data_IF_788681085112
#
_entry.id   IF_788681085112
#
_cell.length_a   1.000
_cell.length_b   1.000
_cell.length_c   1.000
_cell.angle_alpha   90.00
_cell.angle_beta   90.00
_cell.angle_gamma   90.00
#
_symmetry.space_group_name_H-M   'P 1'
#
loop_
_entity.id
_entity.type
_entity.pdbx_description
1 polymer ?
#
# COMPACT_ATOMS: atom_id res chain seq x y z
N UNK A 1 18.31 11.44 -61.85
CA UNK A 1 16.75 11.61 -61.70
C UNK A 1 15.83 10.79 -62.02
N UNK A 2 15.70 9.50 -61.38
CA UNK A 2 14.33 8.65 -61.42
C UNK A 2 14.29 7.58 -60.26
N UNK A 3 14.96 8.44 -58.88
CA UNK A 3 14.94 7.81 -57.81
C UNK A 3 13.21 8.64 -56.96
N UNK A 4 13.38 9.84 -57.08
CA UNK A 4 12.43 10.50 -56.34
C UNK A 4 11.08 10.46 -56.69
N UNK A 5 10.46 10.02 -57.69
CA UNK A 5 9.32 10.01 -57.98
C UNK A 5 8.69 8.80 -57.53
N UNK A 6 9.16 7.70 -57.22
CA UNK A 6 8.50 6.60 -56.15
C UNK A 6 7.89 6.19 -54.77
N UNK A 7 8.47 7.32 -53.87
CA UNK A 7 8.02 7.78 -52.66
C UNK A 7 7.07 8.23 -52.72
N UNK A 8 6.51 9.59 -53.46
CA UNK A 8 5.11 10.02 -53.36
C UNK A 8 3.96 9.51 -53.50
N UNK A 9 3.75 8.55 -54.60
CA UNK A 9 2.48 7.51 -54.71
C UNK A 9 2.27 6.36 -53.55
N UNK A 10 3.03 5.92 -52.58
CA UNK A 10 2.95 5.03 -51.67
C UNK A 10 2.26 5.58 -50.39
N UNK A 11 2.17 6.83 -49.90
CA UNK A 11 1.41 7.83 -49.30
C UNK A 11 0.06 8.53 -49.61
N UNK A 12 0.20 8.31 -50.53
CA UNK A 12 -1.77 9.08 -51.10
C UNK A 12 -2.74 7.52 -51.16
N UNK A 13 -1.93 6.31 -51.24
CA UNK A 13 -3.40 5.39 -51.09
C UNK A 13 -3.16 5.71 -50.19
N UNK A 14 -2.66 5.55 -48.87
CA UNK A 14 -2.91 4.91 -47.77
C UNK A 14 -4.11 6.14 -46.76
N UNK A 15 -4.44 7.03 -47.66
CA UNK A 15 -5.73 8.14 -46.52
C UNK A 15 -7.10 7.98 -47.12
N UNK A 16 -7.41 7.24 -48.07
CA UNK A 16 -8.67 6.93 -48.75
C UNK A 16 -9.61 6.13 -47.66
N UNK A 17 -9.24 5.23 -46.67
CA UNK A 17 -9.66 4.73 -45.62
C UNK A 17 -10.59 5.07 -44.87
N UNK A 18 -11.36 5.36 -44.07
CA UNK A 18 -12.15 6.35 -43.14
C UNK A 18 -11.74 5.79 -41.89
N UNK A 19 -10.86 6.38 -41.13
CA UNK A 19 -10.52 6.76 -39.65
C UNK A 19 -11.80 7.52 -39.25
N UNK A 20 -12.83 7.01 -38.50
CA UNK A 20 -13.39 8.19 -37.31
C UNK A 20 -12.50 8.41 -35.74
N UNK A 21 -11.77 8.39 -36.18
CA UNK A 21 -10.77 9.30 -34.35
C UNK A 21 -10.28 10.34 -34.15
N UNK A 22 -10.88 11.21 -33.44
CA UNK A 22 -11.08 12.13 -33.25
C UNK A 22 -9.71 12.86 -32.93
N UNK A 23 -8.24 12.08 -32.43
CA UNK A 23 -7.56 11.99 -32.02
C UNK A 23 -6.21 12.02 -33.54
N UNK A 24 -6.60 11.99 -34.52
CA UNK A 24 -5.67 12.15 -35.86
C UNK A 24 -6.58 13.36 -36.33
N UNK A 25 -8.04 14.22 -36.42
CA UNK A 25 -7.85 14.99 -36.67
C UNK A 25 -7.45 16.35 -35.91
N UNK A 26 -6.77 16.23 -34.67
CA UNK A 26 -6.19 17.40 -33.84
C UNK A 26 -4.73 17.28 -34.55
N UNK A 27 -3.88 16.52 -35.07
CA UNK A 27 -3.03 16.36 -35.48
C UNK A 27 -2.13 17.05 -36.68
N UNK A 28 -3.56 17.15 -37.86
CA UNK A 28 -3.97 17.85 -39.19
C UNK A 28 -4.19 18.95 -38.93
N UNK A 29 -4.38 19.50 -37.97
CA UNK A 29 -5.30 21.14 -37.11
C UNK A 29 -3.43 21.73 -36.85
N UNK A 30 -3.03 21.18 -36.46
CA UNK A 30 -1.42 21.67 -35.44
C UNK A 30 -0.80 21.80 -36.89
N UNK A 31 -0.57 20.67 -38.15
CA UNK A 31 0.94 20.59 -39.16
C UNK A 31 -0.25 21.89 -40.46
N UNK A 32 -1.07 22.61 -39.69
CA UNK A 32 -1.50 23.67 -41.23
C UNK A 32 -1.59 24.87 -40.14
N UNK A 33 -1.34 24.87 -39.01
CA UNK A 33 -1.46 25.87 -38.29
C UNK A 33 0.32 26.63 -38.56
N UNK A 34 1.56 25.33 -38.05
CA UNK A 34 2.80 25.64 -38.32
C UNK A 34 3.31 25.96 -39.59
N UNK A 35 2.28 25.24 -40.99
CA UNK A 35 3.20 25.61 -42.32
C UNK A 35 2.65 26.97 -42.80
N UNK A 36 1.59 27.68 -41.69
CA UNK A 36 1.08 29.57 -42.60
C UNK A 36 1.55 30.14 -41.11
N UNK A 37 2.70 30.06 -40.55
CA UNK A 37 3.39 30.85 -39.59
C UNK A 37 4.89 31.33 -39.88
N UNK A 38 6.05 30.69 -40.75
CA UNK A 38 6.99 30.80 -41.33
C UNK A 38 6.99 32.04 -42.64
N UNK A 39 6.32 33.30 -42.66
CA UNK A 39 6.78 34.33 -43.47
C UNK A 39 6.27 35.76 -42.91
N UNK A 40 7.32 36.01 -42.51
CA UNK A 40 7.73 37.61 -41.80
C UNK A 40 7.21 37.82 -40.46
N UNK A 41 7.84 38.44 -40.01
CA UNK A 41 8.37 40.01 -39.29
C UNK A 41 8.10 39.14 -37.64
N UNK A 42 9.34 39.55 -37.11
CA UNK A 42 9.32 39.44 -35.32
C UNK A 42 8.67 40.28 -34.81
N UNK A 43 7.69 40.01 -34.17
CA UNK A 43 7.08 40.12 -32.73
C UNK A 43 7.29 39.37 -31.87
N UNK A 44 7.65 39.51 -30.82
CA UNK A 44 8.12 38.27 -29.39
C UNK A 44 6.87 38.29 -29.14
N UNK A 45 6.00 37.44 -29.01
CA UNK A 45 4.55 37.05 -28.11
C UNK A 45 4.83 36.77 -27.44
N UNK A 46 5.40 36.81 -25.72
CA UNK A 46 5.04 35.93 -24.62
C UNK A 46 4.04 34.93 -24.54
N UNK A 47 4.59 33.74 -24.90
CA UNK A 47 3.19 32.81 -24.46
C UNK A 47 3.56 32.66 -23.00
N UNK A 48 2.76 33.35 -22.02
CA UNK A 48 2.35 33.04 -20.98
C UNK A 48 1.91 31.28 -21.13
N UNK A 49 3.11 30.21 -20.84
CA UNK A 49 2.73 29.05 -20.38
C UNK A 49 1.94 28.57 -19.68
N UNK A 50 0.32 29.10 -19.96
CA UNK A 50 -0.63 28.45 -19.01
C UNK A 50 -0.29 27.17 -18.82
N UNK A 51 0.31 26.36 -17.58
CA UNK A 51 0.84 25.27 -16.71
C UNK A 51 -0.28 25.33 -16.70
N UNK A 52 -1.36 23.50 -17.04
CA UNK A 52 -2.23 23.51 -16.83
C UNK A 52 -1.76 22.25 -15.62
N UNK A 53 -2.38 23.31 -14.17
CA UNK A 53 -2.63 22.79 -13.40
C UNK A 53 -3.38 21.50 -13.32
N UNK A 54 -2.39 20.31 -13.91
CA UNK A 54 -3.00 18.62 -14.57
C UNK A 54 -2.80 18.74 -12.31
N UNK A 55 -3.94 18.65 -11.77
CA UNK A 55 -3.90 18.80 -10.47
C UNK A 55 -3.84 16.40 -10.60
N UNK A 56 -3.02 16.52 -10.12
CA UNK A 56 -2.32 14.82 -9.88
C UNK A 56 -3.19 14.08 -8.54
N UNK A 57 -3.98 13.22 -8.84
CA UNK A 57 -4.46 12.70 -7.61
C UNK A 57 -3.56 11.88 -6.81
N UNK A 58 -2.98 11.91 -5.89
CA UNK A 58 -2.23 11.13 -5.24
C UNK A 58 -2.56 9.54 -4.90
N UNK A 59 -1.64 8.30 -5.09
CA UNK A 59 -2.03 7.49 -5.69
C UNK A 59 -0.87 6.27 -4.88
N UNK A 60 -1.59 5.03 -4.57
CA UNK A 60 -0.40 4.06 -3.45
C UNK A 60 -1.47 2.80 -3.27
N UNK A 61 -0.54 1.35 -3.01
CA UNK A 61 -1.32 0.16 -2.48
C UNK A 61 -1.21 0.58 -0.91
N UNK A 62 -1.90 -0.92 -0.63
CA UNK A 62 -2.04 -0.89 0.83
C UNK A 62 -1.06 -2.02 1.05
N UNK A 63 -0.35 -2.58 0.56
CA UNK A 63 1.01 -3.85 0.48
C UNK A 63 0.64 -4.46 -0.83
N UNK A 64 1.95 -5.34 -0.91
CA UNK A 64 2.28 -6.10 -1.97
C UNK A 64 2.47 -7.58 -1.62
N UNK A 65 1.92 -9.11 -2.47
CA UNK A 65 2.41 -10.08 -2.12
C UNK A 65 3.70 -10.56 -2.42
N UNK A 66 4.23 -11.01 -0.97
CA UNK A 66 5.46 -11.34 -1.11
C UNK A 66 6.16 -12.34 -0.94
N UNK A 67 5.21 -13.21 -1.60
CA UNK A 67 5.55 -14.63 -2.30
C UNK A 67 6.57 -14.99 -3.75
N UNK A 68 6.32 -13.94 -4.54
CA UNK A 68 7.31 -13.72 -5.38
C UNK A 68 6.34 -14.23 -7.03
N UNK A 69 6.32 -13.77 -7.90
CA UNK A 69 5.33 -14.28 -9.18
C UNK A 69 5.70 -15.96 -9.42
N UNK A 70 6.68 -16.43 -9.20
CA UNK A 70 6.84 -17.84 -8.90
C UNK A 70 7.51 -18.42 -8.08
N UNK A 71 6.53 -18.28 -6.70
CA UNK A 71 7.11 -18.50 -5.25
C UNK A 71 8.01 -18.79 -4.76
N UNK A 72 9.22 -17.80 -5.42
CA UNK A 72 10.80 -17.76 -5.36
C UNK A 72 11.10 -17.80 -3.77
N UNK A 73 10.29 -16.93 -2.72
CA UNK A 73 10.02 -17.18 -1.47
C UNK A 73 9.97 -18.16 -0.63
N UNK A 74 8.75 -19.27 -1.13
CA UNK A 74 8.39 -20.30 -0.84
C UNK A 74 9.39 -21.37 -1.01
N UNK A 75 9.98 -21.43 -1.99
CA UNK A 75 11.39 -22.58 -2.27
C UNK A 75 13.01 -22.06 -1.34
N UNK A 76 12.47 -20.70 -1.50
CA UNK A 76 14.21 -20.42 -0.66
C UNK A 76 13.73 -20.44 1.14
N UNK A 77 12.43 -20.20 1.46
CA UNK A 77 12.66 -20.94 3.03
C UNK A 77 12.05 -22.23 3.18
N UNK A 78 11.55 -23.15 2.18
CA UNK A 78 11.79 -24.49 2.32
C UNK A 78 13.24 -25.23 2.13
N UNK A 79 14.07 -24.34 1.36
CA UNK A 79 15.69 -24.76 1.23
C UNK A 79 16.62 -24.39 2.80
N UNK A 80 16.16 -23.38 3.07
CA UNK A 80 16.68 -22.41 4.55
C UNK A 80 16.06 -23.46 5.44
N UNK A 81 14.57 -23.79 5.51
CA UNK A 81 14.02 -24.91 6.93
C UNK A 81 15.02 -26.28 6.54
N UNK A 82 15.25 -26.49 5.53
CA UNK A 82 16.01 -28.23 5.51
C UNK A 82 17.18 -27.90 5.44
N UNK A 83 18.12 -26.82 5.93
CA UNK A 83 19.69 -26.77 5.76
C UNK A 83 20.07 -27.00 4.71
N UNK A 84 19.34 -26.58 3.06
CA UNK A 84 19.94 -26.77 2.24
C UNK A 84 20.48 -25.11 1.67
N UNK A 85 20.32 -23.87 2.38
CA UNK A 85 20.27 -23.08 2.10
C UNK A 85 20.59 -22.15 3.39
N UNK A 86 21.78 -21.08 3.70
CA UNK A 86 22.07 -20.56 4.44
C UNK A 86 21.00 -19.04 4.60
N UNK A 87 21.25 -18.50 5.83
CA UNK A 87 20.34 -17.08 5.82
C UNK A 87 20.60 -16.04 4.41
N UNK A 88 21.92 -15.88 4.29
CA UNK A 88 22.42 -15.17 3.10
C UNK A 88 21.29 -15.43 1.73
N UNK A 89 21.49 -16.45 0.98
CA UNK A 89 20.84 -16.52 0.43
C UNK A 89 19.31 -16.32 0.37
N UNK A 90 18.43 -16.52 1.34
CA UNK A 90 17.37 -16.06 2.10
C UNK A 90 17.23 -15.01 1.67
N UNK A 91 17.95 -13.79 2.52
CA UNK A 91 17.29 -12.71 2.54
C UNK A 91 17.76 -12.39 1.06
N UNK A 92 18.90 -12.76 0.40
CA UNK A 92 19.13 -12.58 -1.48
C UNK A 92 17.64 -12.37 -1.67
N UNK A 93 17.16 -13.67 -1.98
CA UNK A 93 15.70 -14.06 -2.41
C UNK A 93 14.90 -12.88 -2.20
N UNK A 94 14.63 -12.69 -0.57
CA UNK A 94 13.91 -11.42 0.24
C UNK A 94 13.81 -10.55 -0.81
N UNK A 95 15.24 -10.02 -0.66
CA UNK A 95 15.31 -8.58 -1.40
C UNK A 95 15.12 -8.43 -2.56
N UNK A 96 15.38 -9.08 -3.73
CA UNK A 96 14.82 -9.26 -4.92
C UNK A 96 13.52 -9.31 -4.83
N UNK A 97 12.42 -9.66 -4.30
CA UNK A 97 11.04 -9.44 -4.10
C UNK A 97 11.25 -8.61 -3.97
N UNK A 98 11.84 -7.90 -2.73
CA UNK A 98 10.74 -6.16 -2.60
C UNK A 98 11.60 -5.08 -3.46
N UNK A 99 12.64 -5.57 -4.32
CA UNK A 99 13.12 -4.76 -4.73
C UNK A 99 12.39 -4.51 -6.14
N UNK A 100 11.76 -5.97 -6.70
CA UNK A 100 10.72 -6.06 -8.11
C UNK A 100 9.40 -5.50 -7.48
N UNK A 101 9.03 -5.57 -6.42
CA UNK A 101 7.82 -5.24 -5.66
C UNK A 101 7.41 -3.33 -5.78
N UNK A 102 8.84 -2.96 -5.57
CA UNK A 102 8.81 -1.43 -5.23
C UNK A 102 8.95 -0.67 -6.84
N UNK A 103 9.57 -1.64 -7.57
CA UNK A 103 10.04 -1.28 -8.91
C UNK A 103 8.52 -1.22 -9.52
N UNK A 104 8.22 -2.27 -9.32
CA UNK A 104 6.29 -2.57 -10.41
C UNK A 104 5.60 -1.35 -9.80
N UNK A 105 5.55 -0.61 -8.25
CA UNK A 105 4.91 0.92 -8.08
C UNK A 105 5.74 1.95 -8.47
N UNK A 106 6.68 2.06 -8.53
CA UNK A 106 7.44 3.13 -9.39
C UNK A 106 7.07 3.12 -10.92
N UNK A 107 7.55 1.85 -11.43
CA UNK A 107 7.09 2.19 -13.12
C UNK A 107 5.66 2.33 -13.18
N UNK A 108 5.04 2.08 -12.81
CA UNK A 108 3.21 2.49 -12.63
C UNK A 108 2.84 4.08 -12.12
N UNK A 109 4.26 4.54 -11.90
CA UNK A 109 3.88 5.75 -11.28
C UNK A 109 3.56 6.23 -10.03
N UNK A 110 3.16 5.56 -9.29
CA UNK A 110 2.26 5.43 -7.82
C UNK A 110 3.26 6.68 -7.32
N UNK A 111 2.20 7.47 -6.43
CA UNK A 111 3.00 8.84 -5.74
C UNK A 111 3.31 8.18 -4.32
N UNK A 112 3.14 7.16 -3.65
CA UNK A 112 3.99 6.86 -2.53
C UNK A 112 3.84 4.92 -3.11
N UNK A 113 5.66 5.07 -2.50
CA UNK A 113 5.83 3.26 -2.52
C UNK A 113 5.71 2.42 -1.16
N UNK A 114 4.53 1.33 -1.27
CA UNK A 114 5.05 0.82 0.31
C UNK A 114 5.78 0.07 0.59
N UNK A 115 6.02 0.25 1.85
CA UNK A 115 7.31 -0.55 1.86
C UNK A 115 6.74 -1.06 3.89
N UNK A 116 7.68 -2.12 4.20
CA UNK A 116 7.42 -2.62 5.64
C UNK A 116 6.06 -3.96 5.59
N UNK A 117 5.43 -3.92 4.52
CA UNK A 117 4.46 -5.02 4.24
C UNK A 117 5.22 -6.31 3.52
N UNK A 118 6.24 -6.57 3.21
CA UNK A 118 7.08 -7.94 3.34
C UNK A 118 7.24 -8.80 4.43
N UNK A 119 7.22 -9.52 4.62
CA UNK A 119 7.34 -11.03 5.93
C UNK A 119 7.28 -11.83 5.31
N UNK A 120 9.07 -12.81 6.06
CA UNK A 120 9.04 -13.89 5.91
C UNK A 120 8.03 -14.77 5.98
N UNK A 121 7.35 -14.72 7.24
CA UNK A 121 6.17 -15.27 7.82
C UNK A 121 4.84 -14.85 7.47
N UNK A 122 4.59 -13.90 8.94
CA UNK A 122 3.50 -12.99 8.50
C UNK A 122 3.80 -11.43 9.13
N UNK A 123 2.77 -10.85 8.88
CA UNK A 123 3.35 -9.11 9.35
C UNK A 123 2.89 -8.88 10.84
N UNK A 124 2.18 -9.61 11.69
CA UNK A 124 2.14 -9.74 12.75
C UNK A 124 3.24 -9.94 14.01
N UNK A 125 3.75 -11.08 13.23
CA UNK A 125 5.29 -11.57 13.97
C UNK A 125 6.26 -10.35 13.35
N UNK A 126 6.03 -9.59 12.16
CA UNK A 126 7.08 -8.24 12.00
C UNK A 126 6.78 -7.25 12.65
N UNK A 127 5.43 -6.90 13.23
CA UNK A 127 5.14 -5.84 14.25
C UNK A 127 5.77 -6.27 15.52
N UNK A 128 5.63 -7.75 15.88
CA UNK A 128 5.78 -7.86 17.25
C UNK A 128 7.21 -7.98 17.61
N UNK A 129 7.96 -8.62 16.44
CA UNK A 129 9.86 -8.51 16.31
C UNK A 129 10.40 -6.92 16.47
N UNK A 130 9.57 -6.24 15.44
CA UNK A 130 9.38 -4.64 16.03
C UNK A 130 9.58 -3.41 17.39
N UNK A 131 8.31 -4.57 17.68
CA UNK A 131 8.17 -3.81 19.12
C UNK A 131 8.57 -4.66 20.26
N UNK A 132 9.60 -5.46 19.88
CA UNK A 132 10.44 -6.43 20.79
C UNK A 132 9.31 -7.60 21.99
N UNK A 133 8.11 -7.68 21.42
CA UNK A 133 6.91 -8.31 21.70
C UNK A 133 7.18 -9.98 22.08
N UNK A 134 8.27 -9.98 22.22
CA UNK A 134 8.78 -11.74 22.22
C UNK A 134 8.32 -12.70 23.89
N UNK A 135 7.08 -13.31 23.17
CA UNK A 135 6.80 -14.52 24.26
C UNK A 135 8.13 -14.77 25.33
N UNK A 136 7.81 -14.78 26.50
CA UNK A 136 9.01 -14.92 27.45
C UNK A 136 9.28 -16.68 27.48
N UNK A 137 8.54 -17.56 26.76
CA UNK A 137 8.87 -19.17 27.02
C UNK A 137 10.00 -19.28 26.22
N UNK A 138 10.02 -18.49 24.90
CA UNK A 138 11.40 -18.62 24.18
C UNK A 138 12.50 -18.47 24.59
N UNK A 139 12.42 -17.43 25.99
CA UNK A 139 14.14 -17.01 26.69
C UNK A 139 15.18 -16.33 25.23
N UNK A 140 14.26 -15.94 24.53
CA UNK A 140 15.55 -15.01 23.34
C UNK A 140 15.45 -12.87 23.70
N UNK A 141 16.54 -12.92 23.29
CA UNK A 141 16.84 -11.61 23.62
C UNK A 141 16.28 -10.69 22.56
N UNK A 142 14.96 -10.31 23.34
CA UNK A 142 14.21 -9.30 22.29
C UNK A 142 14.96 -7.74 21.42
N UNK A 143 16.07 -7.77 21.89
CA UNK A 143 17.36 -6.64 21.32
C UNK A 143 17.75 -7.12 20.01
N UNK A 144 17.96 -8.57 19.91
CA UNK A 144 18.60 -9.44 19.02
C UNK A 144 18.65 -10.82 18.33
N UNK A 145 17.13 -10.53 17.95
CA UNK A 145 16.12 -12.09 17.23
C UNK A 145 17.34 -12.53 15.91
N UNK A 146 17.72 -13.29 15.67
CA UNK A 146 18.19 -14.06 14.46
C UNK A 146 16.50 -14.22 13.87
N UNK A 147 16.88 -14.57 12.48
CA UNK A 147 16.03 -14.85 11.71
C UNK A 147 15.81 -16.59 12.12
N UNK A 148 16.84 -17.20 12.13
CA UNK A 148 16.49 -18.53 12.99
C UNK A 148 15.16 -19.03 14.04
N UNK A 149 15.44 -17.49 15.35
CA UNK A 149 14.57 -17.52 16.03
C UNK A 149 13.20 -17.21 15.69
N UNK A 150 13.48 -16.18 14.47
CA UNK A 150 11.60 -15.85 13.73
C UNK A 150 11.37 -17.02 13.79
N UNK A 151 11.47 -18.45 13.08
CA UNK A 151 11.22 -19.26 12.71
C UNK A 151 10.45 -20.00 13.74
N UNK A 152 11.77 -20.14 14.95
CA UNK A 152 11.38 -20.79 16.08
C UNK A 152 9.84 -20.59 16.41
N UNK A 153 9.96 -19.01 16.86
CA UNK A 153 8.52 -18.30 17.41
C UNK A 153 7.27 -19.13 16.60
N UNK A 154 7.61 -19.02 15.08
CA UNK A 154 6.60 -19.19 13.99
C UNK A 154 6.06 -20.62 13.99
N UNK A 155 7.20 -21.34 14.44
CA UNK A 155 6.95 -22.83 13.60
C UNK A 155 7.32 -24.13 15.10
N UNK A 156 7.91 -23.51 16.01
CA UNK A 156 8.09 -23.72 17.57
C UNK A 156 9.55 -24.71 17.19
N UNK A 157 9.91 -25.04 18.36
CA UNK A 157 11.38 -25.86 18.55
C UNK A 157 10.92 -26.90 19.47
N UNK A 158 12.49 -27.91 19.53
CA UNK A 158 12.43 -28.94 20.38
C UNK A 158 11.49 -28.58 21.73
N UNK A 159 12.35 -27.30 21.98
CA UNK A 159 11.94 -26.93 23.81
C UNK A 159 10.23 -26.16 24.14
N UNK A 160 10.10 -25.62 22.57
CA UNK A 160 8.63 -24.70 22.73
C UNK A 160 7.96 -24.85 21.66
N UNK A 161 6.60 -25.07 21.78
CA UNK A 161 5.77 -24.76 20.91
C UNK A 161 5.27 -23.33 20.03
N UNK A 162 5.04 -24.04 18.37
CA UNK A 162 5.13 -22.40 17.79
C UNK A 162 3.72 -21.14 18.52
N UNK A 163 4.07 -20.12 18.43
CA UNK A 163 3.01 -19.33 18.96
C UNK A 163 1.60 -19.89 18.14
N UNK A 164 0.83 -19.38 18.83
CA UNK A 164 -1.21 -19.85 18.13
C UNK A 164 -1.24 -19.26 16.71
N UNK A 165 -1.47 -19.52 15.91
CA UNK A 165 -2.15 -18.79 14.32
C UNK A 165 -3.49 -18.97 14.15
N UNK A 166 -4.00 -17.68 13.83
CA UNK A 166 -5.35 -17.83 13.72
C UNK A 166 -5.64 -16.65 12.27
N UNK A 167 -7.04 -16.47 11.79
CA UNK A 167 -6.93 -15.79 10.37
C UNK A 167 -6.91 -14.22 10.79
N UNK A 168 -6.57 -13.81 9.75
CA UNK A 168 -6.77 -12.42 10.05
C UNK A 168 -8.30 -11.93 9.01
N UNK A 169 -8.85 -11.19 10.14
CA UNK A 169 -10.37 -11.41 9.88
C UNK A 169 -11.21 -12.25 9.03
N UNK A 170 -12.02 -11.81 7.75
CA UNK A 170 -12.58 -13.41 7.00
C UNK A 170 -11.83 -13.59 5.85
N UNK A 171 -10.47 -13.18 6.10
CA UNK A 171 -9.94 -13.43 4.63
C UNK A 171 -8.83 -14.76 4.87
N UNK A 172 -8.23 -15.41 4.00
CA UNK A 172 -7.62 -16.70 4.40
C UNK A 172 -6.22 -16.67 4.40
N UNK A 173 -5.42 -14.98 5.26
CA UNK A 173 -4.40 -14.96 5.53
C UNK A 173 -4.48 -15.07 6.90
N UNK A 174 -3.48 -15.86 7.47
CA UNK A 174 -3.09 -16.24 8.92
C UNK A 174 -2.33 -15.77 9.44
N UNK A 175 -2.21 -14.67 10.58
CA UNK A 175 -1.02 -14.50 11.30
C UNK A 175 -1.08 -15.24 12.69
N UNK A 176 0.66 -15.26 12.83
CA UNK A 176 0.54 -15.31 14.56
C UNK A 176 0.34 -14.52 15.82
N UNK A 177 -0.43 -14.82 16.46
CA UNK A 177 -1.09 -13.96 18.13
C UNK A 177 0.05 -14.04 18.83
N UNK A 178 0.06 -12.32 18.69
CA UNK A 178 1.35 -12.37 19.72
C UNK A 178 0.36 -12.08 21.45
N UNK A 179 1.69 -12.87 21.76
CA UNK A 179 1.45 -13.33 23.47
C UNK A 179 1.92 -11.79 24.77
N UNK A 180 0.84 -11.39 25.22
CA UNK A 180 0.87 -10.62 25.91
C UNK A 180 1.16 -10.92 27.53
N UNK A 181 1.75 -10.83 28.28
CA UNK A 181 1.91 -10.83 29.10
C UNK A 181 1.89 -8.94 30.36
N UNK A 182 1.65 -8.98 31.68
CA UNK A 182 1.15 -7.50 32.05
C UNK A 182 2.83 -7.03 32.38
N UNK A 183 3.77 -7.65 32.48
CA UNK A 183 4.85 -7.14 32.65
C UNK A 183 6.35 -7.13 31.39
N UNK A 184 5.68 -6.73 30.27
CA UNK A 184 5.79 -6.88 29.13
C UNK A 184 6.61 -5.66 29.30
N UNK A 185 7.89 -5.69 28.30
CA UNK A 185 8.25 -4.13 27.86
C UNK A 185 8.92 -4.34 26.71
N UNK A 186 8.71 -3.09 25.53
CA UNK A 186 8.19 -2.97 24.53
C UNK A 186 9.51 -2.51 24.58
N UNK A 187 10.32 -2.63 23.38
CA UNK A 187 11.79 -2.59 22.80
C UNK A 187 12.24 -2.11 21.06
N UNK A 188 12.03 -1.17 20.55
CA UNK A 188 11.82 -1.30 19.62
C UNK A 188 13.32 -1.15 18.62
N UNK A 189 12.92 -1.99 17.91
CA UNK A 189 14.14 -2.74 16.80
C UNK A 189 13.21 -2.67 15.33
N UNK A 190 13.43 -0.89 14.94
CA UNK A 190 12.75 -1.18 13.33
C UNK A 190 13.62 -1.11 12.29
N UNK A 191 14.97 -1.58 12.39
CA UNK A 191 15.87 -1.37 11.76
C UNK A 191 15.85 -2.19 9.85
N UNK A 192 14.81 -3.19 10.48
CA UNK A 192 14.79 -3.77 8.71
C UNK A 192 13.42 -2.91 8.01
N UNK A 193 12.62 -2.05 8.42
CA UNK A 193 11.49 -1.18 7.57
C UNK A 193 12.65 -0.11 7.47
N UNK A 194 13.22 0.69 8.41
CA UNK A 194 14.42 1.90 8.12
C UNK A 194 15.34 1.28 6.90
N UNK A 195 15.76 -0.32 6.72
CA UNK A 195 16.70 -0.34 5.36
C UNK A 195 15.77 -0.53 4.16
N UNK A 196 14.44 -0.55 4.53
CA UNK A 196 13.39 -0.86 3.18
C UNK A 196 13.25 0.49 2.80
N UNK A 197 12.98 1.74 3.85
CA UNK A 197 12.65 2.75 3.22
C UNK A 197 13.69 3.56 2.81
N UNK A 198 15.13 3.32 3.20
CA UNK A 198 16.29 3.39 2.83
C UNK A 198 16.37 3.29 1.11
N UNK A 199 16.29 1.86 0.95
CA UNK A 199 16.45 1.31 -0.17
C UNK A 199 15.14 1.83 -1.48
N UNK A 200 14.14 2.05 -0.61
CA UNK A 200 12.90 3.07 -2.00
C UNK A 200 13.37 4.49 -2.46
N UNK A 201 14.55 4.90 -1.22
CA UNK A 201 14.37 6.45 -1.50
C UNK A 201 15.69 6.49 -2.42
N UNK A 202 16.51 5.34 -2.36
CA UNK A 202 17.32 4.69 -3.30
C UNK A 202 17.32 4.71 -4.66
N UNK A 203 15.96 4.32 -5.22
CA UNK A 203 14.98 3.29 -6.22
C UNK A 203 14.69 4.85 -6.53
N UNK A 204 14.37 6.31 -6.24
CA UNK A 204 13.73 7.49 -6.52
C UNK A 204 12.34 7.40 -6.11
N UNK A 205 11.96 6.81 -5.33
CA UNK A 205 10.63 5.91 -4.76
C UNK A 205 10.23 7.23 -3.61
N UNK A 206 9.15 7.19 -3.50
CA UNK A 206 8.79 8.49 -2.06
C UNK A 206 8.08 7.17 -0.96
N UNK A 207 8.96 6.68 -0.18
CA UNK A 207 8.45 5.39 0.55
C UNK A 207 7.51 5.71 1.84
N UNK A 208 6.20 4.64 1.73
CA UNK A 208 5.16 4.99 2.44
C UNK A 208 5.34 3.29 3.22
N UNK A 209 5.78 3.86 4.63
CA UNK A 209 6.22 2.57 5.51
C UNK A 209 4.67 2.53 5.97
N UNK A 210 4.16 0.74 6.39
CA UNK A 210 3.07 0.14 6.91
C UNK A 210 3.41 -0.38 7.79
N UNK A 211 2.33 -0.18 8.97
CA UNK A 211 2.73 -1.02 10.31
C UNK A 211 0.95 -1.25 10.68
N UNK A 212 1.30 -2.29 11.15
CA UNK A 212 -0.18 -2.46 12.23
C UNK A 212 -0.58 -1.66 13.31
N UNK A 213 -1.75 -0.85 13.44
CA UNK A 213 -1.95 -0.05 14.40
C UNK A 213 -1.92 -0.36 15.81
N UNK A 214 -1.68 0.34 16.55
CA UNK A 214 -1.52 -0.02 18.21
C UNK A 214 -2.97 -0.90 18.48
N UNK A 215 -4.03 -0.28 18.80
CA UNK A 215 -5.30 -0.69 18.94
C UNK A 215 -5.56 -2.00 18.49
N UNK A 216 -5.29 -2.30 17.22
CA UNK A 216 -5.36 -3.49 16.32
C UNK A 216 -4.52 -4.96 16.80
N UNK A 217 -3.32 -4.16 16.95
CA UNK A 217 -2.02 -5.27 17.55
C UNK A 217 -2.66 -6.05 18.81
N UNK A 218 -2.84 -4.58 20.20
CA UNK A 218 -3.35 -5.50 21.16
C UNK A 218 -5.29 -6.00 21.36
N UNK A 219 -5.70 -5.53 20.37
CA UNK A 219 -7.30 -6.12 20.34
C UNK A 219 -7.10 -7.69 19.96
N UNK A 220 -6.23 -8.36 18.72
CA UNK A 220 -6.22 -9.11 18.40
C UNK A 220 -4.96 -10.41 18.97
N UNK A 221 -4.01 -9.41 20.02
CA UNK A 221 -3.27 -10.49 20.87
C UNK A 221 -4.14 -10.92 21.75
N UNK A 222 -3.20 -12.16 22.79
CA UNK A 222 -3.64 -12.90 23.95
C UNK A 222 -3.31 -12.46 24.63
N UNK A 223 -4.03 -12.44 25.71
CA UNK A 223 -3.03 -12.66 27.50
C UNK A 223 -2.38 -14.12 27.87
N UNK A 224 -0.99 -13.99 27.85
CA UNK A 224 -0.66 -14.78 28.75
C UNK A 224 -0.36 -15.23 30.48
N UNK A 225 -0.76 -16.01 31.11
CA UNK A 225 -0.66 -15.57 32.26
C UNK A 225 -1.71 -14.98 32.83
N UNK A 226 -1.15 -14.12 34.28
CA UNK A 226 -2.14 -13.54 35.06
C UNK A 226 -3.13 -12.64 33.99
N UNK A 227 -4.37 -12.74 34.46
CA UNK A 227 -5.30 -12.44 33.19
C UNK A 227 -5.36 -10.29 33.62
N UNK A 228 -5.23 -9.50 32.72
CA UNK A 228 -5.54 -8.13 32.98
C UNK A 228 -6.27 -7.50 31.86
N UNK A 229 -5.86 -6.35 31.87
CA UNK A 229 -6.93 -5.51 30.37
C UNK A 229 -5.67 -5.08 29.73
N UNK A 230 -6.35 -5.75 28.53
CA UNK A 230 -4.78 -5.15 27.68
C UNK A 230 -4.40 -3.55 27.70
N UNK A 231 -6.07 -2.87 27.40
CA UNK A 231 -5.52 -1.42 27.90
C UNK A 231 -4.21 -0.76 28.55
N UNK A 232 -3.93 -1.35 29.66
CA UNK A 232 -3.12 -1.12 30.67
C UNK A 232 -1.74 -1.36 30.06
N UNK A 233 -1.46 -1.57 29.35
CA UNK A 233 -0.26 -1.52 28.04
C UNK A 233 -0.23 -0.62 27.27
N UNK A 234 -1.48 0.23 26.92
CA UNK A 234 -1.34 1.41 25.96
C UNK A 234 -0.63 2.42 25.74
N UNK A 235 -0.07 3.29 27.11
CA UNK A 235 1.25 3.66 27.17
C UNK A 235 2.31 3.50 27.10
N UNK A 236 2.70 2.61 27.78
CA UNK A 236 4.30 1.67 26.82
C UNK A 236 4.28 1.45 25.53
N UNK A 237 3.37 0.67 24.90
CA UNK A 237 3.33 0.65 23.55
C UNK A 237 3.04 1.95 22.63
N UNK A 238 2.24 3.28 23.54
CA UNK A 238 2.07 4.10 22.43
C UNK A 238 3.41 5.27 22.11
N UNK A 239 3.91 5.06 23.60
CA UNK A 239 5.77 5.28 23.52
C UNK A 239 6.49 4.40 22.06
N UNK A 240 6.39 3.46 22.26
CA UNK A 240 6.99 2.32 21.25
C UNK A 240 6.68 2.69 19.84
N UNK A 241 5.82 3.30 19.76
CA UNK A 241 5.12 3.70 18.12
C UNK A 241 5.74 5.14 17.95
N UNK A 242 5.90 6.12 19.25
CA UNK A 242 6.34 7.09 18.68
C UNK A 242 7.89 7.10 18.73
N UNK A 243 8.10 6.60 19.07
CA UNK A 243 9.60 5.98 19.17
C UNK A 243 10.02 5.64 17.42
N UNK A 244 9.32 4.65 16.87
CA UNK A 244 9.41 4.10 15.51
C UNK A 244 8.53 5.23 14.56
N UNK A 245 7.71 6.11 14.62
CA UNK A 245 7.59 6.90 13.62
C UNK A 245 8.53 8.21 14.28
N UNK A 246 8.99 8.63 14.90
CA UNK A 246 10.50 9.50 15.40
C UNK A 246 11.36 9.03 14.30
N UNK A 247 11.91 7.46 14.35
CA UNK A 247 12.74 7.18 13.21
C UNK A 247 12.55 7.22 11.99
N UNK A 248 11.02 7.05 11.47
CA UNK A 248 10.67 7.31 10.13
C UNK A 248 10.77 8.62 9.66
N UNK A 249 10.72 9.78 10.75
CA UNK A 249 10.51 11.29 10.15
C UNK A 249 11.73 11.60 10.30
N UNK A 250 13.15 10.81 10.72
CA UNK A 250 14.49 10.96 10.56
C UNK A 250 15.18 10.20 9.45
N UNK A 251 14.09 9.81 8.90
CA UNK A 251 14.60 9.37 7.51
C UNK A 251 13.70 9.43 6.20
N UNK A 252 13.58 11.03 6.43
CA UNK A 252 12.51 12.21 5.93
C UNK A 252 11.06 11.33 5.02
N UNK A 253 9.99 9.99 5.82
CA UNK A 253 9.08 9.68 5.65
C UNK A 253 8.35 10.95 5.78
N UNK A 254 7.41 11.33 4.59
CA UNK A 254 6.08 11.91 4.56
C UNK A 254 4.71 11.49 5.37
N UNK A 255 4.71 10.18 4.72
CA UNK A 255 3.43 9.21 4.98
C UNK A 255 3.45 8.47 5.59
N UNK A 256 3.11 7.67 6.57
CA UNK A 256 3.12 6.56 7.71
C UNK A 256 1.30 5.99 7.34
N UNK A 257 1.27 4.59 7.07
CA UNK A 257 0.10 4.37 6.66
C UNK A 257 0.01 3.24 8.40
N UNK A 258 -1.13 3.68 8.84
CA UNK A 258 -1.14 2.82 10.22
C UNK A 258 -2.43 1.66 9.81
N UNK A 259 -2.41 1.14 10.22
CA UNK A 259 -3.52 -0.09 9.93
C UNK A 259 -4.86 -0.38 10.81
N UNK A 260 -5.62 -0.09 11.21
CA UNK A 260 -6.58 0.03 11.90
C UNK A 260 -7.83 -0.49 11.79
N UNK A 261 -7.86 -1.69 11.04
CA UNK A 261 -8.99 -2.52 10.77
C UNK A 261 -10.16 -3.21 11.37
N UNK A 262 -9.68 -3.02 12.75
CA UNK A 262 -10.91 -3.48 14.32
C UNK A 262 -11.66 -2.17 13.86
N UNK A 263 -11.19 -1.10 13.28
CA UNK A 263 -12.52 -0.14 13.36
C UNK A 263 -13.75 -0.76 12.59
N UNK A 264 -13.38 -1.93 11.77
CA UNK A 264 -14.38 -2.50 11.29
C UNK A 264 -15.56 -3.16 11.65
N UNK A 265 -15.32 -3.37 13.26
CA UNK A 265 -16.05 -4.11 13.89
C UNK A 265 -16.72 -3.59 14.94
N UNK A 266 -17.72 -3.95 15.79
CA UNK A 266 -18.23 -3.56 16.85
C UNK A 266 -17.36 -3.50 17.65
N UNK A 267 -16.88 -2.43 18.30
CA UNK A 267 -15.87 -2.19 19.07
C UNK A 267 -16.78 -1.09 20.67
N UNK A 268 -16.29 -1.97 21.88
CA UNK A 268 -16.78 -1.38 23.68
C UNK A 268 -16.37 -0.12 23.46
N UNK A 269 -17.19 1.09 23.97
CA UNK A 269 -17.01 2.65 23.91
C UNK A 269 -15.08 2.80 24.27
N UNK A 270 -15.03 1.66 25.39
CA UNK A 270 -13.71 1.76 26.02
C UNK A 270 -12.33 1.61 24.79
N UNK A 271 -12.55 1.13 24.45
CA UNK A 271 -11.53 0.65 22.80
C UNK A 271 -11.78 1.71 22.00
N UNK A 272 -13.21 2.44 21.74
CA UNK A 272 -12.73 3.74 20.94
C UNK A 272 -12.52 4.66 21.45
N UNK A 273 -12.98 5.04 23.02
CA UNK A 273 -12.05 6.31 23.42
C UNK A 273 -10.80 5.98 23.12
N UNK A 274 -10.12 4.82 23.18
CA UNK A 274 -8.32 4.28 23.62
C UNK A 274 -8.00 5.19 22.32
N UNK A 275 -8.67 4.94 21.56
CA UNK A 275 -7.82 6.68 19.27
C UNK A 275 -7.70 7.30 20.12
N UNK A 276 -8.60 8.17 20.46
CA UNK A 276 -8.40 9.72 20.93
C UNK A 276 -7.13 10.12 21.37
N UNK A 277 -6.87 8.96 22.83
CA UNK A 277 -5.78 9.20 23.26
C UNK A 277 -4.25 8.78 22.90
N UNK A 278 -4.21 7.84 22.67
CA UNK A 278 -3.35 7.42 20.75
C UNK A 278 -3.29 8.13 19.99
N UNK A 279 -4.31 8.63 19.23
CA UNK A 279 -3.52 9.17 17.90
C UNK A 279 -3.21 10.89 18.59
N UNK A 280 -3.51 11.22 19.61
CA UNK A 280 -3.52 12.96 20.14
C UNK A 280 -2.00 12.63 20.43
N UNK A 281 -1.60 11.45 21.19
CA UNK A 281 0.05 11.58 20.95
C UNK A 281 0.90 11.15 19.92
N UNK A 282 0.76 10.13 19.12
CA UNK A 282 1.48 9.90 17.65
C UNK A 282 1.23 11.40 17.10
N UNK A 283 0.37 12.09 16.48
CA UNK A 283 0.26 13.17 16.29
C UNK A 283 1.54 14.41 16.45
N UNK A 284 2.48 14.18 17.69
CA UNK A 284 3.03 15.20 18.26
C UNK A 284 4.61 14.30 17.39
N UNK A 285 4.90 13.42 17.24
CA UNK A 285 5.81 13.26 16.22
C UNK A 285 6.14 14.11 14.82
N UNK A 286 5.30 14.65 14.09
CA UNK A 286 4.62 15.35 13.09
C UNK A 286 5.35 14.46 11.98
N UNK A 287 4.55 13.31 12.14
CA UNK A 287 4.68 12.31 11.03
C UNK A 287 3.26 12.19 10.11
N UNK A 288 2.71 12.64 8.92
CA UNK A 288 1.29 12.53 8.32
C UNK A 288 1.29 11.41 8.57
N UNK A 289 -0.22 11.08 9.22
CA UNK A 289 -0.57 9.62 9.37
C UNK A 289 -2.02 9.28 8.47
N UNK A 290 -1.70 8.41 7.79
CA UNK A 290 -2.78 7.85 6.86
C UNK A 290 -3.24 6.25 7.65
N UNK A 291 -4.33 6.99 8.64
CA UNK A 291 -5.40 6.20 9.15
C UNK A 291 -6.17 4.91 8.30
N UNK A 292 -5.74 3.93 8.25
CA UNK A 292 -6.45 3.01 7.14
C UNK A 292 -7.35 2.00 8.08
N UNK A 293 -8.57 1.97 7.40
CA UNK A 293 -9.45 0.92 7.33
C UNK A 293 -9.41 0.02 6.43
N UNK A 294 -10.13 -1.32 6.48
CA UNK A 294 -10.96 -2.03 5.14
C UNK A 294 -11.57 -2.83 5.54
N UNK A 295 -12.34 -4.01 4.87
CA UNK A 295 -12.91 -5.09 5.01
C UNK A 295 -14.36 -5.06 4.95
N UNK A 296 -14.51 -3.63 5.26
CA UNK A 296 -16.54 -3.24 5.99
C UNK A 296 -16.16 -1.54 5.79
N UNK A 297 -17.61 -1.15 6.10
CA UNK A 297 -18.24 0.34 6.32
C UNK A 297 -18.13 0.69 7.45
N UNK A 298 -17.16 1.74 7.52
CA UNK A 298 -16.57 2.85 8.89
C UNK A 298 -17.27 3.61 9.20
N UNK A 299 -18.57 4.12 8.22
CA UNK A 299 -19.11 5.65 8.41
C UNK A 299 -19.64 5.55 9.93
N UNK A 300 -20.29 4.44 10.14
CA UNK A 300 -20.34 4.42 12.00
C UNK A 300 -19.69 5.44 12.96
N UNK A 301 -18.12 5.10 12.67
CA UNK A 301 -17.63 5.79 13.46
C UNK A 301 -16.99 6.90 13.32
N UNK A 302 -17.56 7.90 11.61
CA UNK A 302 -17.14 8.69 10.84
C UNK A 302 -16.89 9.87 11.31
N UNK A 303 -17.86 10.04 12.54
CA UNK A 303 -17.72 11.84 13.50
C UNK A 303 -16.54 11.63 14.54
N UNK A 304 -16.12 10.21 15.27
CA UNK A 304 -15.39 10.01 15.44
C UNK A 304 -13.54 9.83 14.54
N UNK A 305 -13.29 9.08 13.83
CA UNK A 305 -12.45 9.64 13.20
C UNK A 305 -12.24 10.32 12.68
N UNK A 306 -12.78 11.21 12.47
CA UNK A 306 -12.36 12.51 11.40
C UNK A 306 -12.63 13.69 12.61
N UNK A 307 -12.82 13.50 13.61
CA UNK A 307 -11.87 13.77 14.95
C UNK A 307 -10.20 13.68 15.39
N UNK A 308 -9.97 12.39 15.20
CA UNK A 308 -8.47 12.22 15.00
C UNK A 308 -7.42 12.77 14.97
N UNK A 309 -6.44 13.59 15.16
CA UNK A 309 -5.38 14.25 14.46
C UNK A 309 -4.48 13.44 13.90
N UNK A 310 -5.19 12.95 12.79
CA UNK A 310 -4.62 12.23 11.80
C UNK A 310 -4.88 13.15 10.51
N UNK A 311 -3.88 13.17 10.02
CA UNK A 311 -3.83 13.85 8.36
C UNK A 311 -4.55 13.21 7.62
N UNK A 312 -4.99 11.60 7.45
CA UNK A 312 -5.91 11.13 6.05
C UNK A 312 -6.34 10.31 6.93
N UNK A 313 -7.24 9.44 5.97
CA UNK A 313 -7.92 8.75 6.29
C UNK A 313 -8.14 7.55 5.37
N UNK A 314 -7.96 6.29 4.99
CA UNK A 314 -8.15 5.52 4.23
C UNK A 314 -9.54 4.59 4.32
N UNK A 315 -10.76 4.87 2.98
CA UNK A 315 -11.78 3.59 3.63
C UNK A 315 -11.36 2.57 2.35
N UNK A 316 -12.04 1.34 2.71
CA UNK A 316 -12.66 0.75 1.40
C UNK A 316 -13.50 1.52 0.81
N UNK A 317 -13.34 1.12 -0.49
CA UNK A 317 -14.38 1.79 -1.43
C UNK A 317 -14.51 0.59 -2.41
N UNK A 318 -14.19 -0.35 -2.42
CA UNK A 318 -14.89 -1.88 -3.34
C UNK A 318 -15.76 -2.55 -2.57
N UNK A 319 -15.43 -2.60 -1.39
CA UNK A 319 -16.52 -3.62 -0.20
C UNK A 319 -17.65 -3.06 -0.02
N UNK A 320 -17.57 -1.19 0.17
CA UNK A 320 -18.90 -0.96 1.01
C UNK A 320 -18.54 0.86 0.06
N UNK A 321 -18.76 0.43 -0.89
CA UNK A 321 -19.07 1.84 -2.01
C UNK A 321 -19.63 3.02 -1.58
N UNK A 322 -20.80 3.19 -0.89
CA UNK A 322 -22.01 3.54 -0.30
C UNK A 322 -21.63 4.86 0.93
N UNK A 323 -20.51 4.33 1.60
CA UNK A 323 -19.67 5.19 2.42
C UNK A 323 -19.08 5.69 1.76
N UNK A 324 -18.54 6.10 0.35
CA UNK A 324 -17.67 7.24 -0.63
C UNK A 324 -18.11 8.59 0.02
N UNK A 325 -20.03 8.78 -0.45
CA UNK A 325 -20.23 9.75 -0.55
C UNK A 325 -20.26 10.48 0.96
N UNK A 326 -20.18 9.65 1.86
CA UNK A 326 -20.85 10.05 3.31
C UNK A 326 -19.10 10.65 3.79
N UNK A 327 -18.11 10.14 3.52
CA UNK A 327 -17.01 10.40 3.86
C UNK A 327 -16.68 11.98 3.09
N UNK A 328 -16.69 12.15 1.86
CA UNK A 328 -16.64 13.26 1.41
C UNK A 328 -17.41 14.23 1.78
N UNK A 329 -18.55 14.31 2.06
CA UNK A 329 -19.21 15.31 2.80
C UNK A 329 -19.02 15.78 4.51
N UNK A 330 -18.68 14.75 5.21
CA UNK A 330 -18.13 14.58 6.65
C UNK A 330 -16.12 15.01 7.23
N UNK A 331 -15.50 14.68 5.74
CA UNK A 331 -14.21 14.46 5.74
C UNK A 331 -13.61 16.20 6.01
N UNK A 332 -12.81 16.59 7.44
CA UNK A 332 -12.31 17.61 7.67
C UNK A 332 -11.39 18.54 6.28
N UNK A 333 -11.74 19.37 6.59
CA UNK A 333 -10.75 20.40 5.09
C UNK A 333 -9.19 20.34 5.41
N UNK A 334 -8.90 19.86 6.21
CA UNK A 334 -7.40 19.24 6.40
C UNK A 334 -7.08 18.31 6.30
N UNK A 335 -7.71 17.38 6.11
CA UNK A 335 -7.59 15.74 6.05
C UNK A 335 -7.50 15.76 4.75
N UNK A 336 -6.99 14.24 4.09
CA UNK A 336 -6.60 13.49 2.87
C UNK A 336 -7.67 12.59 3.17
N UNK A 337 -8.57 11.97 2.17
CA UNK A 337 -9.13 11.02 2.11
C UNK A 337 -8.85 10.10 0.74
N UNK A 338 -8.18 8.87 1.42
CA UNK A 338 -7.79 7.68 0.32
C UNK A 338 -8.94 6.72 -0.04
N UNK A 339 -9.21 6.43 -1.14
CA UNK A 339 -10.33 5.61 -1.60
C UNK A 339 -10.10 4.77 -2.04
N UNK A 340 -9.84 3.13 -1.39
CA UNK A 340 -9.58 1.92 -1.87
C UNK A 340 -10.55 1.74 -2.89
N UNK A 341 -10.23 2.04 -4.22
CA UNK A 341 -11.34 1.80 -5.20
C UNK A 341 -10.93 0.65 -5.65
N UNK A 342 -10.08 0.13 -6.07
CA UNK A 342 -9.53 -1.36 -6.39
C UNK A 342 -9.69 -2.32 -5.49
N UNK A 343 -10.31 -3.38 -6.04
CA UNK A 343 -10.33 -4.55 -5.11
C UNK A 343 -9.09 -5.39 -4.79
N UNK A 344 -8.78 -5.43 -3.65
CA UNK A 344 -7.54 -6.19 -3.20
C UNK A 344 -7.88 -7.45 -2.91
N UNK A 345 -9.22 -8.09 -2.98
CA UNK A 345 -9.67 -9.60 -2.49
C UNK A 345 -9.73 -10.66 -3.78
N UNK A 346 -9.88 -9.95 -4.96
CA UNK A 346 -10.70 -10.59 -6.19
C UNK A 346 -9.13 -10.57 -7.06
N UNK A 347 -9.35 -11.21 -8.29
CA UNK A 347 -8.73 -11.73 -9.25
C UNK A 347 -9.13 -10.52 -10.33
N UNK A 348 -10.18 -10.18 -10.33
CA UNK A 348 -10.91 -9.44 -11.68
C UNK A 348 -10.25 -7.86 -12.18
N UNK A 349 -9.79 -7.97 -13.47
CA UNK A 349 -9.76 -6.76 -13.76
C UNK A 349 -10.60 -5.73 -13.73
N UNK A 350 -10.28 -4.36 -13.13
CA UNK A 350 -11.11 -3.75 -12.65
C UNK A 350 -12.33 -2.62 -14.09
N UNK A 351 -13.29 -1.69 -14.21
CA UNK A 351 -13.58 -1.49 -15.27
C UNK A 351 -13.77 0.06 -15.01
N UNK A 352 -12.18 0.29 -15.38
CA UNK A 352 -11.85 1.87 -14.98
C UNK A 352 -13.02 2.94 -15.45
N UNK A 353 -13.91 2.81 -16.51
CA UNK A 353 -14.49 3.71 -16.88
C UNK A 353 -15.79 4.11 -15.80
N UNK A 354 -16.39 2.83 -14.81
CA UNK A 354 -16.85 2.69 -14.50
C UNK A 354 -16.28 3.53 -12.60
N UNK A 355 -14.97 2.97 -12.12
CA UNK A 355 -14.51 3.83 -10.87
C UNK A 355 -13.96 4.68 -11.23
N UNK A 356 -13.75 5.51 -12.40
CA UNK A 356 -13.73 6.96 -12.52
C UNK A 356 -14.61 7.73 -12.45
N UNK A 357 -15.78 7.03 -12.69
CA UNK A 357 -17.48 7.63 -12.91
C UNK A 357 -17.58 7.56 -11.36
N UNK A 358 -17.37 6.50 -10.41
CA UNK A 358 -17.76 6.50 -8.94
C UNK A 358 -16.62 7.96 -8.29
N UNK A 359 -15.31 7.73 -8.89
CA UNK A 359 -14.52 9.17 -7.74
C UNK A 359 -14.66 10.50 -8.63
N UNK A 360 -15.90 10.20 -9.54
CA UNK A 360 -15.96 11.87 -10.15
C UNK A 360 -16.30 13.40 -8.75
N UNK A 361 -17.63 12.86 -8.38
CA UNK A 361 -18.19 13.57 -7.31
C UNK A 361 -16.74 13.84 -6.14
N UNK A 362 -16.27 12.89 -5.37
CA UNK A 362 -14.87 13.07 -4.52
C UNK A 362 -14.22 13.86 -5.45
N UNK A 363 -13.87 13.62 -6.55
CA UNK A 363 -12.23 14.28 -6.92
C UNK A 363 -12.61 16.11 -7.24
N UNK A 364 -14.08 16.35 -7.14
CA UNK A 364 -14.75 17.76 -7.73
C UNK A 364 -14.55 18.25 -5.66
N UNK A 365 -15.29 18.00 -5.09
CA UNK A 365 -15.37 18.49 -3.45
C UNK A 365 -13.98 17.81 -3.12
N UNK A 366 -13.02 17.65 -3.07
CA UNK A 366 -11.53 16.88 -2.53
C UNK A 366 -10.96 17.36 -3.60
N UNK A 367 -10.55 17.54 -4.72
CA UNK A 367 -9.61 18.25 -5.20
C UNK A 367 -8.13 17.42 -4.86
N UNK A 368 -7.03 17.89 -4.48
CA UNK A 368 -6.25 17.09 -4.23
C UNK A 368 -5.91 16.64 -3.04
N UNK A 369 -6.79 16.59 -2.25
CA UNK A 369 -6.74 15.88 -0.98
C UNK A 369 -7.69 14.67 -1.31
N UNK A 370 -8.43 14.28 -2.60
CA UNK A 370 -8.48 12.86 -2.79
C UNK A 370 -7.05 12.19 -3.21
N UNK A 371 -7.09 11.17 -2.43
CA UNK A 371 -5.92 10.01 -3.23
C UNK A 371 -6.66 8.58 -3.48
N UNK A 372 -6.43 7.69 -4.64
CA UNK A 372 -6.48 6.59 -4.77
C UNK A 372 -5.72 5.60 -4.42
N UNK A 373 -6.51 3.97 -3.93
CA UNK A 373 -5.29 3.30 -3.93
C UNK A 373 -6.47 1.94 -4.20
N UNK A 374 -5.38 0.50 -3.66
CA UNK A 374 -6.42 -0.71 -3.11
C UNK A 374 -7.15 -0.68 -2.17
N UNK A 375 -7.75 -1.22 -1.59
CA UNK A 375 -9.28 -1.32 -1.17
C UNK A 375 -8.47 -1.98 0.21
N UNK A 376 -8.02 -3.31 0.07
CA UNK A 376 -6.74 -3.39 1.48
C UNK A 376 -5.47 -3.94 0.42
N UNK A 377 -4.55 -4.70 1.36
CA UNK A 377 -3.43 -5.27 0.63
C UNK A 377 -3.74 -6.30 -0.19
N UNK A 378 -2.79 -5.93 -1.41
CA UNK A 378 -2.83 -6.77 -2.45
C UNK A 378 -2.17 -8.19 -1.99
N UNK A 379 -1.51 -8.45 -1.08
CA UNK A 379 -1.37 -9.92 -0.49
C UNK A 379 -2.40 -11.00 -0.38
N UNK A 380 -3.57 -10.46 -0.70
CA UNK A 380 -4.53 -11.52 -0.95
C UNK A 380 -4.63 -12.41 -2.19
N UNK A 381 -4.17 -11.38 -3.13
CA UNK A 381 -4.05 -12.27 -5.01
C UNK A 381 -2.88 -12.63 -5.52
N UNK A 382 -3.13 -13.06 -6.61
CA UNK A 382 -1.88 -13.66 -7.05
C UNK A 382 -0.88 -12.37 -7.68
N UNK A 383 0.50 -12.79 -8.25
CA UNK A 383 1.32 -11.31 -8.23
C UNK A 383 1.70 -11.04 -9.10
N UNK A 384 1.28 -12.06 -10.37
CA UNK A 384 1.27 -11.46 -12.15
C UNK A 384 0.84 -12.56 -12.62
N UNK A 385 0.26 -12.19 -14.21
CA UNK A 385 -0.65 -12.92 -14.80
C UNK A 385 0.58 -13.26 -16.13
N UNK A 386 1.90 -12.64 -15.80
CA UNK A 386 3.23 -12.67 -16.77
C UNK A 386 3.51 -14.13 -17.03
N UNK A 387 2.98 -15.00 -15.61
CA UNK A 387 3.57 -16.83 -15.95
C UNK A 387 2.13 -17.64 -16.20
N UNK A 388 1.12 -16.58 -16.25
CA UNK A 388 0.45 -17.33 -16.46
C UNK A 388 -0.06 -17.93 -18.13
N UNK A 389 0.95 -18.37 -19.31
CA UNK A 389 0.87 -18.37 -20.79
C UNK A 389 -0.58 -19.69 -21.29
N UNK A 390 -0.45 -20.14 -20.05
CA UNK A 390 -1.61 -21.47 -20.26
C UNK A 390 -2.96 -21.06 -20.41
N UNK A 391 -3.33 -20.04 -19.65
CA UNK A 391 -4.66 -19.69 -19.31
C UNK A 391 -5.18 -19.20 -21.48
N UNK A 392 -6.32 -19.39 -21.56
CA UNK A 392 -6.99 -18.89 -22.31
C UNK A 392 -7.02 -17.33 -22.85
N UNK A 393 -6.89 -16.78 -23.76
CA UNK A 393 -6.76 -15.69 -23.72
C UNK A 393 -7.51 -14.42 -23.77
N UNK A 394 -9.03 -14.89 -24.00
CA UNK A 394 -10.39 -14.28 -23.18
C UNK A 394 -10.68 -14.43 -21.60
N UNK A 395 -10.38 -15.36 -21.08
CA UNK A 395 -10.54 -15.46 -19.65
C UNK A 395 -9.08 -14.45 -19.08
N UNK A 396 -7.76 -14.45 -19.58
CA UNK A 396 -6.69 -13.90 -19.03
C UNK A 396 -6.73 -12.62 -19.41
N UNK A 397 -7.49 -12.06 -20.12
CA UNK A 397 -7.90 -10.46 -20.22
C UNK A 397 -9.39 -9.89 -19.43
N UNK A 398 -9.79 -11.16 -18.66
CA UNK A 398 -10.61 -10.60 -17.32
C UNK A 398 -10.01 -10.31 -16.01
N UNK A 399 -8.64 -11.05 -16.26
CA UNK A 399 -8.27 -10.99 -15.12
C UNK A 399 -7.26 -9.80 -14.59
N UNK A 400 -6.89 -9.68 -13.66
CA UNK A 400 -5.67 -8.51 -12.59
C UNK A 400 -5.46 -9.17 -11.63
N UNK A 401 -4.27 -9.47 -11.30
CA UNK A 401 -3.24 -9.89 -10.23
C UNK A 401 -2.75 -8.42 -9.26
N UNK A 402 -1.69 -8.59 -8.77
CA UNK A 402 -1.22 -7.75 -8.08
C UNK A 402 -0.60 -6.55 -8.68
N UNK A 403 0.51 -7.15 -9.83
CA UNK A 403 0.92 -6.08 -10.69
C UNK A 403 -0.01 -5.54 -11.87
N UNK A 404 -1.04 -6.26 -12.14
CA UNK A 404 -1.75 -5.44 -13.14
C UNK A 404 -2.33 -4.47 -12.27
N UNK A 405 -3.11 -4.74 -11.25
CA UNK A 405 -3.98 -3.73 -10.49
C UNK A 405 -3.22 -2.58 -9.86
N UNK A 406 -1.53 -2.70 -9.86
CA UNK A 406 -1.22 -1.38 -9.74
C UNK A 406 -1.06 -0.72 -10.89
N UNK A 407 -1.06 -0.99 -12.07
CA UNK A 407 -1.24 -0.61 -13.21
C UNK A 407 -2.30 0.39 -13.25
N UNK A 408 -3.49 -0.57 -13.16
CA UNK A 408 -4.84 -0.02 -12.79
C UNK A 408 -4.98 1.62 -12.23
N UNK A 409 -4.14 1.26 -10.92
CA UNK A 409 -4.59 2.34 -10.53
C UNK A 409 -3.86 3.85 -10.99
N UNK A 410 -2.61 3.68 -11.69
CA UNK A 410 -1.71 4.66 -12.84
C UNK A 410 -2.85 4.94 -13.78
N UNK A 411 -3.12 4.04 -14.48
CA UNK A 411 -4.32 4.51 -15.07
C UNK A 411 -5.42 5.46 -14.95
N UNK A 412 -6.20 5.09 -13.54
CA UNK A 412 -7.25 5.89 -13.02
C UNK A 412 -6.82 6.95 -12.57
N UNK A 413 -5.77 7.22 -11.99
CA UNK A 413 -5.11 8.41 -11.51
C UNK A 413 -4.63 9.86 -12.43
N UNK A 414 -4.31 9.14 -13.49
CA UNK A 414 -3.87 10.11 -14.86
C UNK A 414 -4.88 10.71 -15.50
#
# INVERSE_FOLDING_TARGET
MKSERMGQNKVNSLVSQHSTNPTINLIHVFLKIYHFTNNKTSNILHFSTFKENNMTISSHILGFPRIGAQRELKFALESFWRGDSDVTALQNVANTIKTKNWQTQIDAQLTHVTVGDFAFYDQMLNQSLMLGCIPKRFDFDANHITLAQTFDLARGNAAQPAMEMTKWFDTNYHYLVPELARDIQFKVNADNILNDIDAVHALGGEAKPVIIGPLTYLWLAKIHGQNFNKLDLLPALTQAYTEILTAFKARNVTWVQIDEPILSLDLPGFWLNAFDTVYGELNATGCNVLLTTYFEDVSAHITRISKLPVQGVHIDGARAPQQIATWVDHLPADKVLSIGIIDGRNIWRADASTLIGQLQSAKTSLGDRLWVGTSCSLLHTPVSLEFEGKLDPEIRNWLAFATEKVAEIGVITR
#
